data_IF_718944227084
#
_entry.id   IF_718944227084
#
_cell.length_a   1.000
_cell.length_b   1.000
_cell.length_c   1.000
_cell.angle_alpha   90.00
_cell.angle_beta   90.00
_cell.angle_gamma   90.00
#
_symmetry.space_group_name_H-M   'P 1'
#
loop_
_entity.id
_entity.type
_entity.pdbx_description
1 polymer ?
#
# COMPACT_ATOMS: atom_id res chain seq x y z
N UNK A 1 -30.30 -7.93 23.36
CA UNK A 1 -29.57 -9.58 23.10
C UNK A 1 -28.12 -9.24 22.44
N UNK A 2 -27.06 -9.69 22.97
CA UNK A 2 -25.76 -9.03 22.64
C UNK A 2 -25.20 -9.53 21.04
N UNK A 3 -25.79 -9.02 20.14
CA UNK A 3 -25.04 -9.29 18.73
C UNK A 3 -23.26 -9.35 18.92
N UNK A 4 -22.81 -10.71 18.13
CA UNK A 4 -20.84 -11.06 18.55
C UNK A 4 -21.09 -10.41 17.38
N UNK A 5 -20.19 -9.57 17.49
CA UNK A 5 -19.21 -8.66 16.21
C UNK A 5 -17.94 -9.48 16.19
N UNK A 6 -18.26 -9.50 15.01
CA UNK A 6 -16.90 -10.37 14.13
C UNK A 6 -16.24 -9.44 13.32
N UNK A 7 -15.54 -8.49 13.95
CA UNK A 7 -14.39 -7.75 13.11
C UNK A 7 -13.35 -8.92 12.91
N UNK A 8 -13.23 -9.24 11.58
CA UNK A 8 -12.05 -10.20 11.14
C UNK A 8 -11.30 -9.02 10.90
N UNK A 9 -10.52 -8.50 11.58
CA UNK A 9 -9.03 -8.19 11.64
C UNK A 9 -8.34 -9.12 11.15
N UNK A 10 -7.67 -8.86 9.85
CA UNK A 10 -6.31 -10.21 9.45
C UNK A 10 -4.93 -9.39 9.66
N UNK A 11 -4.52 -9.13 11.54
CA UNK A 11 -3.04 -8.99 11.22
C UNK A 11 -2.23 -9.60 10.37
N UNK A 12 -1.39 -8.92 9.21
CA UNK A 12 -0.84 -9.45 8.52
C UNK A 12 0.95 -9.89 9.34
N UNK A 13 0.37 -11.01 9.98
CA UNK A 13 2.06 -11.28 10.52
C UNK A 13 3.19 -12.25 10.29
N UNK A 14 3.98 -11.15 9.31
CA UNK A 14 5.06 -11.92 8.38
C UNK A 14 5.98 -12.46 9.81
N UNK A 15 5.38 -13.79 9.16
CA UNK A 15 6.10 -14.75 10.29
C UNK A 15 7.76 -14.97 9.41
N UNK A 16 9.09 -14.23 10.19
CA UNK A 16 10.12 -14.36 9.96
C UNK A 16 10.33 -15.99 10.34
N UNK A 17 10.63 -16.81 9.69
CA UNK A 17 11.00 -18.23 10.37
C UNK A 17 12.21 -18.37 10.66
N UNK A 18 12.76 -18.29 11.83
CA UNK A 18 14.18 -18.07 12.40
C UNK A 18 13.81 -19.57 12.47
N UNK A 19 14.50 -20.60 11.09
CA UNK A 19 14.88 -21.55 11.29
C UNK A 19 16.67 -21.97 12.06
N UNK A 20 16.46 -22.36 13.16
CA UNK A 20 17.77 -22.97 13.87
C UNK A 20 17.54 -23.95 13.62
N UNK A 21 18.93 -24.45 12.69
CA UNK A 21 19.10 -26.20 12.61
C UNK A 21 20.21 -26.38 13.34
N UNK A 22 20.26 -27.51 14.18
CA UNK A 22 21.33 -27.58 15.35
C UNK A 22 22.75 -27.98 14.66
N UNK A 23 23.59 -27.57 14.74
CA UNK A 23 24.90 -28.04 13.94
C UNK A 23 25.11 -29.24 15.52
N UNK A 24 25.59 -30.35 14.53
CA UNK A 24 26.08 -31.70 15.69
C UNK A 24 27.47 -31.34 16.06
N UNK A 25 27.62 -32.15 17.49
CA UNK A 25 28.80 -32.20 18.15
C UNK A 25 29.53 -33.55 17.66
N UNK A 26 30.91 -32.50 17.53
CA UNK A 26 32.05 -33.76 17.36
C UNK A 26 33.06 -32.75 18.18
N UNK A 27 33.32 -33.29 19.40
CA UNK A 27 35.00 -33.57 19.86
C UNK A 27 36.03 -33.66 19.06
N UNK A 28 36.85 -33.39 18.99
CA UNK A 28 38.36 -33.57 20.16
C UNK A 28 39.55 -33.01 19.48
N UNK A 29 40.12 -33.02 20.73
CA UNK A 29 41.88 -31.97 20.44
C UNK A 29 42.07 -30.82 20.50
N UNK A 30 42.58 -29.82 20.96
CA UNK A 30 43.58 -30.43 21.95
C UNK A 30 44.84 -28.94 22.35
N UNK A 31 44.69 -28.17 22.87
CA UNK A 31 45.55 -27.61 23.87
C UNK A 31 47.09 -27.02 22.90
N UNK A 32 46.95 -25.62 22.62
CA UNK A 32 47.81 -24.86 23.06
C UNK A 32 48.00 -23.54 23.11
N UNK A 33 48.18 -22.51 24.28
CA UNK A 33 48.35 -21.75 25.33
C UNK A 33 49.34 -20.68 23.61
N UNK A 34 49.36 -19.67 23.49
CA UNK A 34 49.18 -17.78 24.47
C UNK A 34 49.25 -16.93 24.10
N UNK A 35 48.39 -15.69 24.59
CA UNK A 35 49.53 -14.69 24.97
C UNK A 35 49.39 -13.60 23.62
N UNK A 36 49.22 -12.03 24.17
CA UNK A 36 49.40 -10.89 24.12
C UNK A 36 49.54 -9.93 22.69
N UNK A 37 49.10 -9.28 22.64
CA UNK A 37 49.06 -7.96 23.31
C UNK A 37 48.36 -6.94 22.20
N UNK A 38 47.57 -5.80 22.99
CA UNK A 38 47.87 -4.39 22.78
C UNK A 38 48.16 -3.64 21.50
N UNK A 39 47.30 -2.51 20.86
CA UNK A 39 46.98 -1.72 21.94
C UNK A 39 46.38 -0.30 21.13
N UNK A 40 45.00 0.03 21.31
CA UNK A 40 45.00 1.60 21.68
C UNK A 40 46.10 2.77 20.47
N UNK A 41 45.30 3.64 19.84
CA UNK A 41 43.98 4.70 20.10
C UNK A 41 44.36 5.24 19.02
N UNK A 42 43.48 6.12 18.55
CA UNK A 42 43.08 7.56 18.36
C UNK A 42 42.67 7.96 16.96
N UNK A 43 41.74 8.88 16.92
CA UNK A 43 41.32 9.06 16.06
C UNK A 43 41.97 10.27 14.63
N UNK A 44 41.36 10.64 13.34
CA UNK A 44 40.99 11.49 12.87
C UNK A 44 40.62 11.57 11.58
N UNK A 45 39.82 12.71 11.30
CA UNK A 45 38.66 12.90 10.94
C UNK A 45 39.22 13.59 9.30
N UNK A 46 39.16 13.34 8.06
CA UNK A 46 39.00 14.13 7.14
C UNK A 46 38.33 13.79 5.80
N UNK A 47 37.51 14.90 4.96
CA UNK A 47 36.15 15.58 4.64
C UNK A 47 36.22 14.84 3.00
N UNK A 48 35.47 14.92 2.83
CA UNK A 48 34.39 15.66 1.24
C UNK A 48 35.04 14.53 -0.12
N UNK A 49 33.89 13.94 -0.75
CA UNK A 49 33.58 14.34 -2.44
C UNK A 49 32.23 14.15 -2.48
N UNK A 50 31.36 14.89 -2.94
CA UNK A 50 30.01 14.30 -3.74
C UNK A 50 29.81 13.93 -4.81
N UNK A 51 28.91 12.98 -5.07
CA UNK A 51 28.55 13.09 -6.42
C UNK A 51 26.96 12.98 -6.23
N UNK A 52 26.52 13.91 -6.34
CA UNK A 52 24.76 13.57 -6.39
C UNK A 52 24.45 12.98 -7.70
N UNK A 53 23.63 12.02 -7.54
CA UNK A 53 22.35 11.57 -8.61
C UNK A 53 21.39 13.04 -8.58
N UNK A 54 20.87 13.65 -9.50
CA UNK A 54 20.18 14.72 -9.43
C UNK A 54 18.46 13.48 -10.11
N UNK A 55 17.64 13.33 -8.72
CA UNK A 55 16.17 13.13 -8.37
C UNK A 55 15.41 14.45 -9.63
N UNK A 56 14.78 14.13 -10.44
CA UNK A 56 14.13 15.05 -11.44
C UNK A 56 12.89 14.60 -10.59
N UNK A 57 12.43 14.68 -8.98
CA UNK A 57 11.63 14.81 -8.66
C UNK A 57 11.16 15.98 -8.65
N UNK A 58 10.30 16.49 -9.22
CA UNK A 58 9.70 18.36 -9.16
C UNK A 58 8.37 17.84 -8.57
N UNK A 59 8.60 18.71 -7.14
CA UNK A 59 7.41 18.85 -6.76
C UNK A 59 6.43 18.24 -6.85
N UNK A 60 5.92 17.18 -6.27
CA UNK A 60 4.12 16.31 -5.75
C UNK A 60 3.87 17.60 -4.57
N UNK A 61 2.59 18.69 -5.14
CA UNK A 61 2.85 19.53 -4.22
C UNK A 61 1.54 19.11 -3.05
N UNK A 62 1.83 19.63 -1.96
CA UNK A 62 0.90 18.74 -1.08
C UNK A 62 -0.28 19.33 -0.94
N UNK A 63 -0.88 17.75 -0.98
CA UNK A 63 -2.34 18.33 -1.37
C UNK A 63 -3.57 19.40 -1.02
N UNK A 64 -3.99 19.76 -2.12
CA UNK A 64 -4.68 21.29 -2.06
C UNK A 64 -5.99 21.33 -1.14
N UNK A 65 -6.88 22.37 -1.50
CA UNK A 65 -8.25 22.12 -1.13
C UNK A 65 -9.04 21.21 -1.82
N UNK A 66 -9.96 20.07 -1.49
CA UNK A 66 -10.85 19.14 -2.35
C UNK A 66 -11.18 20.22 -3.25
N UNK A 67 -11.09 19.86 -4.68
CA UNK A 67 -11.24 20.43 -5.83
C UNK A 67 -12.95 20.72 -6.05
N UNK A 68 -13.28 21.53 -6.49
CA UNK A 68 -14.72 21.88 -5.95
C UNK A 68 -15.38 20.81 -7.53
N UNK A 69 -14.89 20.53 -8.12
CA UNK A 69 -14.98 19.21 -9.24
C UNK A 69 -15.79 18.53 -9.22
N UNK A 70 -15.36 17.89 -7.43
CA UNK A 70 -16.12 16.48 -7.10
C UNK A 70 -17.24 16.78 -6.48
N UNK A 71 -17.40 17.97 -5.97
CA UNK A 71 -18.32 18.58 -4.78
C UNK A 71 -19.62 17.56 -4.98
N UNK A 72 -20.47 17.44 -6.27
CA UNK A 72 -21.00 16.87 -6.16
C UNK A 72 -21.23 15.21 -5.75
N UNK A 73 -20.11 14.42 -6.25
CA UNK A 73 -19.50 13.40 -6.12
C UNK A 73 -19.55 13.13 -4.82
N UNK A 74 -19.25 13.81 -3.68
CA UNK A 74 -18.66 13.72 -2.30
C UNK A 74 -20.14 13.86 -1.52
N UNK A 75 -20.83 15.08 -2.18
CA UNK A 75 -22.29 15.22 -1.50
C UNK A 75 -23.02 13.80 -1.76
N UNK A 76 -23.50 13.19 -2.51
CA UNK A 76 -23.91 11.88 -2.63
C UNK A 76 -23.34 10.56 -1.98
N UNK A 77 -22.00 10.61 -1.69
CA UNK A 77 -21.55 10.07 -0.67
C UNK A 77 -21.85 10.06 0.94
N UNK A 78 -22.02 11.36 0.68
CA UNK A 78 -22.44 12.07 2.20
C UNK A 78 -23.36 11.79 3.03
N UNK A 79 -24.55 12.08 2.19
CA UNK A 79 -26.22 12.03 1.80
C UNK A 79 -26.23 10.35 1.73
N UNK A 80 -25.37 9.44 1.14
CA UNK A 80 -25.67 7.54 1.55
C UNK A 80 -25.34 7.44 3.23
N UNK A 81 -24.27 8.20 3.51
CA UNK A 81 -23.89 7.53 4.62
C UNK A 81 -24.52 8.01 5.71
N UNK A 82 -25.04 9.17 5.75
CA UNK A 82 -26.13 9.56 6.32
C UNK A 82 -27.47 8.59 6.68
N UNK A 83 -27.80 7.95 5.47
CA UNK A 83 -28.97 7.08 5.27
C UNK A 83 -30.20 8.21 4.65
N UNK A 84 -29.50 9.20 4.03
CA UNK A 84 -30.21 10.16 3.31
C UNK A 84 -30.91 9.96 1.88
N UNK A 85 -29.90 8.84 1.15
CA UNK A 85 -30.45 8.08 -0.20
C UNK A 85 -31.21 7.13 -0.06
N UNK A 86 -32.42 6.82 -1.30
CA UNK A 86 -33.15 5.60 -0.73
C UNK A 86 -32.38 4.25 -1.78
N UNK A 87 -32.93 3.32 -1.82
CA UNK A 87 -32.60 2.19 -2.20
C UNK A 87 -32.10 2.02 -3.77
N UNK A 88 -32.61 3.22 -4.22
CA UNK A 88 -32.87 2.93 -6.05
C UNK A 88 -31.19 4.21 -6.50
N UNK A 89 -31.41 5.25 -5.53
CA UNK A 89 -30.46 6.10 -5.56
C UNK A 89 -28.90 5.63 -5.11
N UNK A 90 -29.03 4.86 -3.59
CA UNK A 90 -28.12 3.59 -3.71
C UNK A 90 -27.19 2.74 -4.53
N UNK A 91 -28.25 2.35 -4.98
CA UNK A 91 -28.06 1.21 -5.89
C UNK A 91 -26.95 2.34 -7.27
N UNK A 92 -27.66 3.33 -7.28
CA UNK A 92 -27.38 3.70 -8.44
C UNK A 92 -25.38 4.40 -8.26
N UNK A 93 -25.89 4.82 -6.98
CA UNK A 93 -24.29 5.48 -6.18
C UNK A 93 -23.06 3.73 -6.07
N UNK A 94 -23.58 3.34 -5.73
CA UNK A 94 -22.82 1.99 -6.27
C UNK A 94 -22.21 1.25 -6.92
N UNK A 95 -22.84 1.59 -8.59
CA UNK A 95 -22.51 1.66 -9.58
C UNK A 95 -20.97 2.78 -9.59
N UNK A 96 -20.81 3.32 -8.41
CA UNK A 96 -19.77 4.59 -9.20
C UNK A 96 -18.67 4.20 -8.13
N UNK A 97 -19.73 4.32 -6.60
CA UNK A 97 -18.38 4.30 -5.44
C UNK A 97 -18.50 3.07 -4.73
N UNK A 98 -17.46 2.74 -3.70
CA UNK A 98 -17.35 1.24 -3.44
C UNK A 98 -18.40 1.12 -1.99
N UNK A 99 -18.85 0.13 -2.19
CA UNK A 99 -19.73 -0.42 -0.87
C UNK A 99 -19.34 0.08 0.69
N UNK A 100 -17.37 -0.76 0.29
CA UNK A 100 -16.65 -0.66 1.66
C UNK A 100 -17.15 0.66 2.30
N UNK A 101 -17.00 1.83 1.25
CA UNK A 101 -17.14 3.26 1.68
C UNK A 101 -18.28 3.77 2.17
N UNK A 102 -19.29 3.33 1.51
CA UNK A 102 -20.52 3.91 1.51
C UNK A 102 -20.99 3.15 3.03
N UNK A 103 -21.08 1.99 3.29
CA UNK A 103 -20.67 1.45 4.55
C UNK A 103 -20.15 0.72 5.11
N UNK A 104 -19.12 1.94 5.55
CA UNK A 104 -18.17 1.94 6.31
C UNK A 104 -18.90 2.29 7.74
N UNK A 105 -18.54 1.33 8.85
CA UNK A 105 -18.97 1.23 10.03
C UNK A 105 -18.84 3.01 10.57
N UNK A 106 -19.85 3.61 10.89
CA UNK A 106 -19.81 4.87 11.90
C UNK A 106 -18.32 5.51 13.05
N UNK A 107 -17.76 4.00 13.54
CA UNK A 107 -16.93 4.31 14.38
C UNK A 107 -15.28 4.05 13.51
N UNK A 108 -15.56 3.61 11.82
CA UNK A 108 -14.68 3.58 11.00
C UNK A 108 -14.64 5.08 9.97
N UNK A 109 -13.86 6.50 10.51
CA UNK A 109 -14.11 7.58 9.27
C UNK A 109 -13.52 7.29 8.37
N UNK A 110 -14.86 7.95 7.52
CA UNK A 110 -14.00 7.80 5.70
C UNK A 110 -13.55 9.35 6.16
N UNK A 111 -12.39 9.35 4.61
CA UNK A 111 -11.58 10.70 4.04
C UNK A 111 -11.72 10.85 3.13
N UNK A 112 -11.91 11.94 2.18
CA UNK A 112 -11.32 12.82 0.95
C UNK A 112 -10.21 13.13 1.01
N UNK A 113 -9.44 13.33 -0.54
CA UNK A 113 -8.38 14.16 -0.25
C UNK A 113 -8.28 14.69 -2.02
N UNK A 114 -7.95 15.36 -2.32
CA UNK A 114 -7.55 15.50 -3.88
C UNK A 114 -6.15 15.94 -4.05
N UNK A 115 -5.59 15.04 -4.93
CA UNK A 115 -3.77 15.56 -5.14
C UNK A 115 -3.81 15.14 -6.36
N UNK A 116 -2.97 15.65 -7.03
CA UNK A 116 -1.93 15.64 -8.48
C UNK A 116 -0.91 15.01 -8.58
N UNK A 117 -1.55 13.66 -8.87
CA UNK A 117 0.02 12.57 -8.83
C UNK A 117 0.57 12.62 -10.08
N UNK A 118 0.18 12.77 -11.12
CA UNK A 118 1.20 12.45 -12.44
C UNK A 118 1.57 13.90 -13.48
N UNK A 119 1.48 15.33 -12.64
CA UNK A 119 1.74 16.30 -12.36
C UNK A 119 1.16 16.95 -13.70
N UNK A 120 -0.04 16.60 -14.25
CA UNK A 120 -1.01 16.82 -15.38
C UNK A 120 -1.74 18.25 -15.11
N UNK A 121 -1.75 18.81 -14.24
CA UNK A 121 -2.30 20.10 -13.14
C UNK A 121 -4.34 20.05 -12.85
N UNK A 122 -4.28 18.58 -13.23
CA UNK A 122 -5.71 18.15 -12.33
C UNK A 122 -5.36 17.09 -11.56
N UNK A 123 -6.45 18.36 -9.81
CA UNK A 123 -6.07 17.10 -8.83
C UNK A 123 -6.89 15.66 -9.09
N UNK A 124 -6.70 14.56 -8.67
CA UNK A 124 -7.05 13.52 -8.62
C UNK A 124 -8.00 13.21 -6.81
N UNK A 125 -9.08 12.38 -6.89
CA UNK A 125 -10.07 12.54 -5.88
C UNK A 125 -9.60 10.86 -5.28
N UNK A 126 -9.42 11.07 -3.84
CA UNK A 126 -9.11 9.37 -3.39
C UNK A 126 -10.28 9.77 -2.33
N UNK A 127 -10.66 8.26 -1.91
CA UNK A 127 -12.07 8.24 -0.98
C UNK A 127 -10.90 6.98 -0.13
N UNK A 128 -10.84 7.29 0.98
CA UNK A 128 -9.58 6.09 1.73
C UNK A 128 -10.23 5.95 3.67
N UNK A 129 -9.37 5.17 4.47
CA UNK A 129 -9.85 5.15 5.54
C UNK A 129 -8.32 5.06 6.13
N UNK A 130 -8.18 5.35 7.51
CA UNK A 130 -6.66 5.38 8.28
C UNK A 130 -6.76 3.76 8.67
N UNK A 131 -5.65 3.12 8.42
CA UNK A 131 -5.21 2.20 8.91
C UNK A 131 -4.18 2.07 10.33
N UNK A 132 -4.61 1.68 11.36
CA UNK A 132 -2.88 1.86 12.15
C UNK A 132 -2.24 0.52 11.93
N UNK A 133 -1.22 0.85 11.76
CA UNK A 133 -0.10 0.03 11.68
C UNK A 133 0.59 -0.35 12.80
N UNK A 134 1.50 -1.21 13.39
CA UNK A 134 1.71 -1.79 14.52
C UNK A 134 2.91 -0.78 15.23
N UNK A 135 2.80 0.44 14.59
CA UNK A 135 4.27 1.24 15.36
C UNK A 135 3.35 2.74 15.68
N UNK A 136 1.87 2.14 15.29
CA UNK A 136 1.04 3.51 15.75
C UNK A 136 0.76 4.62 14.96
N UNK A 137 1.27 4.16 13.20
CA UNK A 137 1.10 4.94 12.53
C UNK A 137 -0.10 4.60 11.54
N UNK A 138 -0.61 6.29 10.92
CA UNK A 138 -2.03 5.95 10.54
C UNK A 138 -1.83 5.70 8.81
N UNK A 139 -2.07 4.71 8.41
CA UNK A 139 -1.73 4.69 6.67
C UNK A 139 -3.25 4.52 6.04
N UNK A 140 -2.79 5.76 5.52
CA UNK A 140 -4.25 6.04 4.28
C UNK A 140 -4.37 4.40 3.14
N UNK A 141 -5.56 4.23 3.23
CA UNK A 141 -5.71 2.89 2.44
C UNK A 141 -6.77 3.03 1.56
N UNK A 142 -6.53 3.23 0.22
CA UNK A 142 -7.74 3.48 -0.81
C UNK A 142 -8.51 2.87 -1.08
N UNK A 143 -9.50 3.15 -1.07
CA UNK A 143 -10.96 2.11 -1.84
C UNK A 143 -11.65 2.74 -3.06
N UNK A 144 -11.70 4.07 -3.55
CA UNK A 144 -11.75 4.39 -4.84
C UNK A 144 -10.82 6.39 -5.33
N UNK A 145 -10.52 6.15 -6.41
CA UNK A 145 -9.64 6.90 -7.10
C UNK A 145 -10.41 7.26 -8.30
N UNK A 146 -10.30 8.99 -8.21
CA UNK A 146 -11.21 9.30 -9.80
C UNK A 146 -10.04 10.66 -10.40
N UNK A 147 -10.27 10.77 -11.08
CA UNK A 147 -9.74 12.17 -11.91
C UNK A 147 -10.69 12.56 -12.79
N UNK A 148 -10.56 14.15 -13.03
CA UNK A 148 -11.99 15.22 -13.99
C UNK A 148 -11.49 14.90 -15.10
N UNK A 149 -11.92 14.87 -16.12
CA UNK A 149 -11.95 15.22 -17.14
C UNK A 149 -13.44 15.06 -18.43
N UNK A 150 -13.20 15.91 -19.14
CA UNK A 150 -14.46 16.48 -20.33
C UNK A 150 -15.56 16.28 -19.44
N UNK A 151 -15.58 17.15 -18.59
CA UNK A 151 -17.15 17.06 -17.35
C UNK A 151 -17.65 15.91 -16.97
N UNK A 152 -16.45 15.12 -16.48
CA UNK A 152 -17.17 13.38 -16.51
C UNK A 152 -16.03 13.14 -15.01
N UNK A 153 -16.45 12.06 -14.50
CA UNK A 153 -15.49 11.55 -13.37
C UNK A 153 -15.14 10.21 -14.63
N UNK A 154 -13.82 10.12 -14.45
CA UNK A 154 -12.90 8.71 -14.76
C UNK A 154 -12.14 8.25 -13.61
N UNK A 155 -13.52 6.86 -13.32
CA UNK A 155 -12.85 6.21 -12.10
C UNK A 155 -11.99 5.04 -12.51
N UNK A 156 -10.42 4.90 -11.87
CA UNK A 156 -9.02 4.44 -12.38
C UNK A 156 -8.70 3.07 -11.26
N UNK A 157 -9.10 3.56 -10.01
CA UNK A 157 -8.84 2.98 -9.18
C UNK A 157 -10.13 2.26 -8.42
N UNK A 158 -10.22 0.61 -8.12
CA UNK A 158 -11.14 0.32 -6.93
C UNK A 158 -10.87 -0.45 -5.68
N UNK A 159 -10.81 -0.10 -4.98
CA UNK A 159 -9.95 -1.30 -3.86
C UNK A 159 -11.22 -1.74 -2.56
N UNK A 160 -10.77 -2.52 -1.75
CA UNK A 160 -11.50 -3.14 -0.78
C UNK A 160 -10.67 -3.66 -0.14
N UNK A 161 -11.24 -4.35 1.07
CA UNK A 161 -10.54 -5.06 2.26
C UNK A 161 -9.95 -6.39 1.86
N UNK A 162 -10.14 -6.65 0.98
CA UNK A 162 -8.72 -7.72 0.34
C UNK A 162 -7.96 -7.40 -1.34
N UNK A 163 -7.82 -6.27 -1.09
CA UNK A 163 -7.42 -5.64 -2.61
C UNK A 163 -6.92 -3.66 -1.97
N UNK A 164 -6.21 -3.81 -1.25
CA UNK A 164 -5.90 -2.49 -0.56
C UNK A 164 -4.78 -1.45 -1.58
N UNK A 165 -5.63 -0.24 -1.59
CA UNK A 165 -4.78 0.11 -2.36
C UNK A 165 -3.68 1.14 -1.87
N UNK A 166 -2.62 1.77 -1.91
CA UNK A 166 -1.67 2.83 -1.26
C UNK A 166 -0.83 3.85 -2.23
N UNK A 167 -0.99 4.71 -2.10
CA UNK A 167 0.00 5.88 -2.29
C UNK A 167 0.92 6.33 -1.90
N UNK A 168 2.12 6.01 -2.78
CA UNK A 168 3.32 5.84 -2.35
C UNK A 168 3.85 7.90 -2.58
N UNK A 169 5.25 8.36 -1.83
CA UNK A 169 5.88 9.53 -1.76
C UNK A 169 5.83 9.82 -3.15
N UNK A 170 6.66 9.32 -4.07
CA UNK A 170 6.80 9.18 -5.31
C UNK A 170 6.06 9.50 -6.39
N UNK A 171 4.68 8.92 -6.37
CA UNK A 171 3.22 9.12 -6.66
C UNK A 171 3.07 7.90 -7.31
N UNK A 172 3.65 6.55 -7.21
CA UNK A 172 3.11 5.28 -7.53
C UNK A 172 2.12 5.10 -6.51
N UNK A 173 0.95 3.78 -7.35
CA UNK A 173 0.53 3.36 -6.58
C UNK A 173 0.76 1.97 -6.19
N UNK A 174 0.49 1.46 -4.99
CA UNK A 174 0.66 0.03 -4.53
C UNK A 174 -0.44 -0.23 -4.28
N UNK A 175 -0.29 -1.47 -4.40
CA UNK A 175 -1.68 -3.00 -4.15
C UNK A 175 -1.35 -4.22 -3.14
N UNK A 176 -1.91 -4.20 -2.03
CA UNK A 176 -1.73 -5.49 -1.49
C UNK A 176 -3.04 -6.40 -1.61
N UNK A 177 -3.12 -7.30 -2.86
CA UNK A 177 -4.39 -8.26 -3.14
C UNK A 177 -3.86 -9.38 -2.74
N UNK A 178 -5.27 -9.99 -2.77
CA UNK A 178 -5.03 -11.73 -1.59
C UNK A 178 -6.50 -12.49 -2.67
N UNK A 179 -5.75 -13.03 -3.50
CA UNK A 179 -6.26 -14.21 -4.17
C UNK A 179 -7.06 -15.70 -3.56
N UNK A 180 -7.64 -15.34 -2.45
CA UNK A 180 -7.97 -16.62 -1.09
C UNK A 180 -7.61 -16.43 -0.08
N UNK A 181 -8.03 -17.48 0.99
CA UNK A 181 -7.13 -17.52 2.48
C UNK A 181 -5.81 -17.63 2.70
N UNK A 182 -4.83 -17.69 1.52
CA UNK A 182 -3.80 -18.10 1.22
C UNK A 182 -2.64 -17.31 0.88
N UNK A 183 -2.99 -16.93 -0.07
CA UNK A 183 -2.87 -16.15 -1.08
C UNK A 183 -2.19 -14.66 -1.01
N UNK A 184 -1.15 -14.12 -1.57
CA UNK A 184 -0.83 -12.59 -1.46
C UNK A 184 -0.53 -11.84 -2.34
N UNK A 185 -0.33 -11.04 -3.45
CA UNK A 185 -0.28 -10.21 -4.41
C UNK A 185 0.19 -8.98 -3.80
N UNK A 186 1.03 -8.26 -4.34
CA UNK A 186 2.01 -7.07 -4.46
C UNK A 186 2.05 -6.31 -6.07
N UNK A 187 1.46 -5.63 -5.69
CA UNK A 187 1.89 -4.35 -7.35
C UNK A 187 2.20 -3.38 -6.96
N UNK A 188 2.63 -2.91 -8.10
CA UNK A 188 2.97 -1.02 -8.18
C UNK A 188 3.09 -1.29 -9.30
N UNK A 189 1.95 0.47 -9.70
CA UNK A 189 1.26 0.66 -10.81
C UNK A 189 1.82 1.89 -11.14
N UNK A 190 2.05 2.27 -12.01
CA UNK A 190 2.09 4.00 -12.82
C UNK A 190 0.81 4.05 -13.11
N UNK A 191 0.30 5.58 -12.60
CA UNK A 191 -0.68 6.77 -12.95
C UNK A 191 -0.03 7.15 -14.08
N UNK A 192 -1.15 7.21 -14.63
CA UNK A 192 -1.17 8.39 -15.97
C UNK A 192 -2.74 8.34 -16.38
N UNK A 193 -2.83 9.83 -16.94
CA UNK A 193 -4.38 10.51 -17.61
C UNK A 193 -5.40 9.33 -17.51
N UNK A 194 -5.43 9.15 -15.69
CA UNK A 194 -6.59 8.71 -15.76
C UNK A 194 -6.74 6.93 -15.41
N UNK A 195 -5.48 6.35 -15.69
CA UNK A 195 -5.11 4.76 -15.91
C UNK A 195 -4.11 4.05 -15.04
N UNK A 196 -4.60 3.02 -14.03
CA UNK A 196 -3.35 2.31 -13.94
C UNK A 196 -2.58 1.37 -15.08
N UNK A 197 -1.63 1.84 -15.13
CA UNK A 197 -0.63 0.51 -15.62
C UNK A 197 0.50 -0.38 -14.86
N UNK A 198 0.20 -1.57 -14.99
CA UNK A 198 1.11 -2.54 -14.16
C UNK A 198 2.67 -2.02 -14.14
N UNK A 199 3.30 -1.69 -13.78
CA UNK A 199 4.96 -2.06 -13.44
C UNK A 199 5.29 -3.26 -13.55
N UNK A 200 5.22 -3.34 -12.43
CA UNK A 200 6.06 -4.58 -11.63
C UNK A 200 5.13 -5.01 -10.29
N UNK A 201 4.99 -6.79 -10.56
CA UNK A 201 4.37 -7.59 -9.04
C UNK A 201 5.33 -8.71 -8.39
N UNK A 202 4.97 -9.18 -7.56
CA UNK A 202 5.44 -10.15 -6.69
C UNK A 202 4.08 -10.74 -6.63
N UNK A 203 3.62 -12.35 -6.42
CA UNK A 203 2.43 -13.40 -5.97
C UNK A 203 2.86 -14.51 -5.37
N UNK A 204 2.31 -15.03 -3.96
CA UNK A 204 2.35 -16.11 -3.83
C UNK A 204 1.33 -17.13 -4.34
N UNK A 205 2.01 -18.36 -4.63
CA UNK A 205 1.09 -19.43 -5.28
C UNK A 205 1.26 -20.73 -4.13
N UNK A 206 0.43 -21.65 -4.40
CA UNK A 206 0.83 -22.46 -3.71
C UNK A 206 1.47 -23.85 -4.81
N UNK A 207 2.65 -24.34 -4.81
CA UNK A 207 2.64 -25.67 -5.69
C UNK A 207 3.01 -26.91 -5.01
N UNK A 208 2.34 -27.72 -5.03
CA UNK A 208 2.64 -28.93 -4.62
C UNK A 208 2.46 -29.13 -2.91
N UNK A 209 2.13 -27.95 -2.65
CA UNK A 209 2.34 -27.77 -1.12
C UNK A 209 3.71 -26.93 -0.07
N UNK A 210 4.32 -26.56 -1.88
CA UNK A 210 4.97 -25.35 -1.11
C UNK A 210 4.83 -24.10 -1.48
N UNK A 211 5.00 -23.01 -0.70
CA UNK A 211 4.28 -21.77 -1.14
C UNK A 211 5.68 -21.03 -2.00
N UNK A 212 5.61 -20.64 -3.37
CA UNK A 212 6.44 -20.12 -4.07
C UNK A 212 5.89 -18.72 -4.50
N UNK A 213 7.29 -18.17 -4.57
CA UNK A 213 7.00 -16.51 -5.12
C UNK A 213 6.85 -16.46 -5.91
N UNK A 214 6.64 -15.40 -7.04
CA UNK A 214 6.82 -15.30 -8.46
C UNK A 214 7.25 -13.56 -8.53
N UNK A 215 7.81 -13.24 -9.33
CA UNK A 215 8.12 -11.73 -9.75
C UNK A 215 7.29 -11.69 -11.70
N UNK A 216 6.64 -11.02 -12.06
CA UNK A 216 5.57 -10.66 -12.84
C UNK A 216 5.97 -8.79 -13.39
N UNK A 217 5.97 -8.46 -14.25
CA UNK A 217 5.73 -7.19 -14.74
C UNK A 217 4.52 -6.87 -16.15
N UNK A 218 3.73 -8.20 -16.16
CA UNK A 218 2.48 -8.34 -16.92
C UNK A 218 1.30 -8.59 -16.58
N UNK A 219 1.16 -9.10 -15.16
CA UNK A 219 0.06 -9.64 -14.71
C UNK A 219 0.22 -10.71 -13.34
N UNK A 220 -0.59 -10.44 -12.26
CA UNK A 220 -0.93 -10.66 -11.18
C UNK A 220 -1.61 -11.59 -11.21
N UNK A 221 -0.73 -12.65 -10.87
CA UNK A 221 -1.35 -14.08 -11.00
C UNK A 221 -1.11 -14.82 -12.61
N UNK A 222 -0.14 -13.82 -13.26
CA UNK A 222 0.03 -14.48 -14.65
C UNK A 222 0.80 -15.80 -14.74
N UNK A 223 0.38 -16.45 -15.81
CA UNK A 223 1.56 -17.84 -16.20
C UNK A 223 3.15 -17.11 -16.51
N UNK A 224 3.22 -15.97 -16.67
CA UNK A 224 5.11 -16.18 -16.87
C UNK A 224 5.42 -15.45 -16.10
N UNK A 225 5.07 -15.35 -14.61
CA UNK A 225 5.75 -15.05 -13.71
C UNK A 225 6.86 -16.02 -13.35
N UNK A 226 8.12 -15.46 -13.62
CA UNK A 226 9.46 -15.76 -12.63
C UNK A 226 9.87 -16.32 -11.29
N UNK A 227 10.15 -17.33 -10.88
CA UNK A 227 10.32 -17.38 -9.36
C UNK A 227 11.31 -17.00 -8.92
N UNK A 228 10.73 -16.09 -7.38
CA UNK A 228 11.37 -15.88 -7.01
C UNK A 228 11.42 -15.51 -5.00
N UNK A 229 11.52 -15.14 -4.57
CA UNK A 229 11.65 -14.99 -2.88
C UNK A 229 10.91 -14.37 -2.58
N UNK A 230 10.31 -14.92 -0.91
CA UNK A 230 9.53 -14.00 0.14
C UNK A 230 10.05 -12.17 0.37
N UNK A 231 11.11 -12.96 0.28
CA UNK A 231 12.55 -11.60 0.66
C UNK A 231 12.18 -10.27 -0.51
N UNK A 232 12.38 -10.47 -1.75
CA UNK A 232 12.10 -10.08 -2.66
C UNK A 232 11.03 -9.38 -2.55
N UNK A 233 9.78 -10.12 -2.56
CA UNK A 233 8.53 -9.57 -2.25
C UNK A 233 8.36 -9.04 -0.99
N UNK A 234 8.73 -8.82 -0.35
CA UNK A 234 8.79 -7.85 1.24
C UNK A 234 9.90 -7.31 1.02
N UNK A 235 10.88 -7.33 0.03
CA UNK A 235 11.76 -5.59 -0.17
C UNK A 235 10.89 -4.90 -1.01
N UNK A 236 10.61 -5.18 -1.87
CA UNK A 236 9.19 -4.80 -2.71
C UNK A 236 7.82 -3.84 -2.27
N UNK A 237 7.50 -3.80 -1.11
CA UNK A 237 6.75 -3.61 0.07
C UNK A 237 7.24 -2.39 0.99
N UNK A 238 8.00 -2.39 1.02
CA UNK A 238 9.13 -1.36 1.62
C UNK A 238 9.20 0.33 1.27
N UNK A 239 8.11 0.61 0.57
CA UNK A 239 7.78 2.34 0.05
C UNK A 239 7.32 2.68 1.37
N UNK A 240 7.56 4.12 0.81
CA UNK A 240 7.42 5.68 1.86
C UNK A 240 6.03 5.61 1.42
N UNK A 241 4.95 5.63 2.42
CA UNK A 241 3.59 5.94 2.26
C UNK A 241 3.43 7.57 2.20
N UNK A 242 2.26 8.38 1.22
CA UNK A 242 1.95 9.48 1.12
C UNK A 242 1.35 9.85 2.11
N UNK A 243 2.34 10.95 2.84
CA UNK A 243 1.46 11.89 3.88
C UNK A 243 0.23 12.59 2.81
N UNK A 244 -0.97 12.28 3.00
CA UNK A 244 -2.10 13.16 2.79
C UNK A 244 -2.53 14.44 3.19
N UNK A 245 -1.86 15.64 3.23
CA UNK A 245 -2.41 16.73 4.15
C UNK A 245 -3.52 17.42 3.47
N UNK A 246 -4.25 17.77 4.43
CA UNK A 246 -5.57 18.77 4.55
C UNK A 246 -6.84 17.59 3.64
N UNK A 247 -7.24 16.54 4.32
CA UNK A 247 -7.82 15.71 4.76
C UNK A 247 -9.02 16.23 5.05
N UNK A 248 -10.57 15.84 4.31
CA UNK A 248 -11.94 15.92 5.21
C UNK A 248 -12.29 14.68 5.15
N UNK A 249 -13.19 14.17 6.67
CA UNK A 249 -13.52 13.66 6.99
C UNK A 249 -15.01 13.87 6.92
N UNK A 250 -15.45 12.56 6.01
CA UNK A 250 -17.01 12.77 5.67
C UNK A 250 -17.78 11.54 6.21
#
# INVERSE_FOLDING_TARGET
>A
MKKSLIASFIAVSLLVGCSSAPAEDKKDDGDTTEVSETSEEEAASEETSASSEESLIDDVTPAGEVSMAYDDLISEVVMARNGELNDDELMQLGEKVSYDIIYAPADLPVYVATLDIDADGVDELFFYVHQTAEDGSEIPVIFDGYTYRDDDYVHFLSGGSRDSYYLASDGSIYNIASSGAAYTGFARFNYSDGALTLDECYYSDDISGEVLWYHSTTALWGNDGEVSSAEEASAFMGFDYMFIANEIEI
#
